data_IF_094536891752
#
_entry.id   IF_094536891752
#
_cell.length_a   1.000
_cell.length_b   1.000
_cell.length_c   1.000
_cell.angle_alpha   90.00
_cell.angle_beta   90.00
_cell.angle_gamma   90.00
#
_symmetry.space_group_name_H-M   'P 1'
#
loop_
_entity.id
_entity.type
_entity.pdbx_description
1 polymer ?
#
# COMPACT_ATOMS: atom_id res chain seq x y z
N UNK A 1 -18.22 -1.54 -15.11
CA UNK A 1 -16.96 -1.55 -14.10
C UNK A 1 -17.63 -1.18 -13.08
N UNK A 2 -17.41 -2.10 -12.03
CA UNK A 2 -17.62 -1.66 -10.30
C UNK A 2 -16.95 -0.38 -9.79
N UNK A 3 -17.61 0.69 -9.32
CA UNK A 3 -17.17 1.59 -9.09
C UNK A 3 -15.96 1.40 -7.85
N UNK A 4 -14.78 2.37 -7.67
CA UNK A 4 -13.99 2.23 -6.43
C UNK A 4 -13.46 3.50 -6.21
N UNK A 5 -13.05 3.67 -5.02
CA UNK A 5 -12.59 4.45 -4.05
C UNK A 5 -11.04 4.48 -4.29
N UNK A 6 -10.39 6.23 -4.42
CA UNK A 6 -8.84 5.99 -4.70
C UNK A 6 -8.53 6.80 -3.06
N UNK A 7 -7.21 6.40 -2.51
CA UNK A 7 -6.73 6.58 -1.15
C UNK A 7 -5.14 7.22 -2.26
N UNK A 8 -4.85 8.51 -1.70
CA UNK A 8 -3.60 8.60 -1.84
C UNK A 8 -2.78 8.93 -0.66
N UNK A 9 -1.32 8.92 -0.41
CA UNK A 9 -0.92 9.11 1.08
C UNK A 9 -0.07 10.18 0.47
N UNK A 10 0.06 11.03 0.95
CA UNK A 10 1.69 12.14 0.89
C UNK A 10 2.45 12.58 2.12
N UNK A 11 3.60 12.90 2.19
CA UNK A 11 3.75 14.21 3.38
C UNK A 11 4.23 15.01 2.61
N UNK A 12 5.55 15.19 2.06
CA UNK A 12 6.18 16.15 1.67
C UNK A 12 6.76 16.07 -0.51
N UNK A 13 5.97 14.81 -0.93
CA UNK A 13 6.24 15.10 -2.61
C UNK A 13 5.04 15.53 -3.20
N UNK A 14 4.61 16.70 -3.22
CA UNK A 14 3.97 17.44 -3.67
C UNK A 14 4.34 17.54 -5.45
N UNK A 15 5.21 17.49 -5.88
CA UNK A 15 5.22 18.33 -7.22
C UNK A 15 4.83 17.77 -8.13
N UNK A 16 4.30 16.24 -8.65
CA UNK A 16 3.55 15.19 -9.05
C UNK A 16 2.32 15.22 -8.86
N UNK A 17 2.26 15.08 -7.66
CA UNK A 17 1.01 14.85 -7.11
C UNK A 17 -0.57 15.05 -7.58
N UNK A 18 -0.62 16.01 -8.22
CA UNK A 18 -1.43 16.24 -8.93
C UNK A 18 -1.87 15.58 -10.66
N UNK A 19 -0.96 15.27 -11.11
CA UNK A 19 -1.03 14.46 -12.21
C UNK A 19 -1.31 12.99 -11.44
N UNK A 20 -1.43 12.79 -11.22
CA UNK A 20 -2.18 11.55 -9.58
C UNK A 20 -3.92 11.66 -9.53
N UNK A 21 -3.55 12.59 -8.79
CA UNK A 21 -5.22 12.96 -8.78
C UNK A 21 -6.02 13.37 -10.14
N UNK A 22 -5.27 14.03 -11.18
CA UNK A 22 -6.21 14.41 -12.22
C UNK A 22 -6.20 12.99 -12.95
N UNK A 23 -5.36 11.73 -12.92
CA UNK A 23 -5.08 10.39 -13.56
C UNK A 23 -6.69 10.15 -12.94
N UNK A 24 -6.66 9.94 -11.76
CA UNK A 24 -7.74 8.94 -11.18
C UNK A 24 -9.49 9.38 -10.84
N UNK A 25 -9.10 11.48 -11.12
CA UNK A 25 -10.55 11.57 -11.31
C UNK A 25 -11.21 11.31 -12.16
N UNK A 26 -10.69 10.94 -13.69
CA UNK A 26 -11.17 10.27 -14.85
C UNK A 26 -12.16 9.18 -14.59
N UNK A 27 -11.48 7.92 -13.72
CA UNK A 27 -12.19 7.13 -13.31
C UNK A 27 -12.78 6.62 -12.05
N UNK A 28 -12.77 7.96 -11.24
CA UNK A 28 -13.60 7.81 -9.45
C UNK A 28 -13.64 9.34 -9.48
N UNK A 29 -14.83 8.91 -8.77
CA UNK A 29 -15.66 9.75 -7.90
C UNK A 29 -15.60 10.04 -6.24
N UNK A 30 -14.74 8.85 -6.21
CA UNK A 30 -14.06 9.06 -4.01
C UNK A 30 -12.98 8.81 -4.42
N UNK A 31 -12.27 10.13 -3.96
CA UNK A 31 -10.81 10.29 -4.24
C UNK A 31 -10.41 11.07 -2.75
N UNK A 32 -9.32 10.24 -1.93
CA UNK A 32 -8.82 10.33 -0.81
C UNK A 32 -7.80 10.93 -0.49
N UNK A 33 -7.12 12.67 -0.66
CA UNK A 33 -5.80 12.52 -0.59
C UNK A 33 -5.87 12.77 1.04
N UNK A 34 -5.15 12.19 1.58
CA UNK A 34 -4.38 12.27 3.34
C UNK A 34 -3.01 12.48 3.01
N UNK A 35 -2.94 14.37 3.47
CA UNK A 35 -1.08 15.09 3.37
C UNK A 35 -1.17 14.63 5.09
N UNK A 36 -0.21 13.77 5.25
CA UNK A 36 0.96 14.16 6.32
C UNK A 36 1.36 15.37 6.86
N UNK A 37 1.49 16.21 5.53
CA UNK A 37 2.68 17.53 5.58
C UNK A 37 1.66 18.70 6.15
N UNK A 38 0.71 18.63 5.83
CA UNK A 38 -0.45 19.39 5.53
C UNK A 38 -0.52 20.77 4.83
N UNK A 39 0.73 20.93 3.84
CA UNK A 39 0.88 22.00 3.21
C UNK A 39 0.13 22.16 2.03
N UNK A 40 -0.16 20.61 1.62
CA UNK A 40 -0.23 20.83 -0.04
C UNK A 40 -1.68 21.32 0.04
N UNK A 41 -1.75 21.83 -1.71
CA UNK A 41 -3.03 22.66 -2.09
C UNK A 41 -3.21 22.75 -3.61
N UNK A 42 -4.12 21.83 -3.85
CA UNK A 42 -4.45 21.37 -4.71
C UNK A 42 -5.26 22.41 -5.53
N UNK A 43 -4.79 22.78 -7.34
CA UNK A 43 -5.62 23.63 -7.73
C UNK A 43 -5.88 23.54 -9.26
N UNK A 44 -6.62 22.00 -8.72
CA UNK A 44 -7.18 21.47 -10.20
C UNK A 44 -8.28 22.27 -10.45
N UNK A 45 -9.05 22.00 -10.96
CA UNK A 45 -10.07 22.60 -11.71
C UNK A 45 -11.18 21.72 -10.73
N UNK A 46 -12.82 22.92 -11.05
CA UNK A 46 -13.51 23.15 -10.32
C UNK A 46 -14.38 20.96 -10.09
N UNK A 47 -14.55 20.62 -11.11
CA UNK A 47 -15.36 19.04 -11.38
C UNK A 47 -13.85 18.37 -10.39
N UNK A 48 -12.90 18.37 -10.66
CA UNK A 48 -12.12 17.03 -10.17
C UNK A 48 -11.74 17.29 -8.53
N UNK A 49 -12.01 19.01 -8.22
CA UNK A 49 -12.35 19.31 -6.56
C UNK A 49 -13.38 18.70 -6.10
N UNK A 50 -14.90 18.67 -6.40
CA UNK A 50 -15.74 18.29 -5.76
C UNK A 50 -15.59 16.23 -5.78
N UNK A 51 -14.44 15.79 -6.99
CA UNK A 51 -14.20 14.06 -6.21
C UNK A 51 -13.32 14.32 -5.46
N UNK A 52 -12.61 14.90 -4.62
CA UNK A 52 -11.51 15.07 -3.92
C UNK A 52 -11.91 15.48 -2.71
N UNK A 53 -11.67 14.24 -1.94
CA UNK A 53 -11.77 14.68 -0.08
C UNK A 53 -10.43 15.19 0.59
N UNK A 54 -10.03 16.16 0.90
CA UNK A 54 -8.38 16.36 1.73
C UNK A 54 -8.57 16.44 3.21
N UNK A 55 -7.61 15.39 3.39
CA UNK A 55 -7.41 15.28 5.16
C UNK A 55 -6.07 15.95 5.04
N UNK A 56 -6.08 17.07 5.34
CA UNK A 56 -4.92 17.86 6.02
C UNK A 56 -4.62 17.58 7.38
N UNK A 57 -3.15 16.97 7.46
CA UNK A 57 -2.57 16.91 9.35
C UNK A 57 -1.30 17.44 9.50
N UNK A 58 -1.17 18.26 10.63
CA UNK A 58 -0.05 18.83 11.36
C UNK A 58 1.10 18.09 11.83
N UNK A 59 0.41 17.07 11.92
CA UNK A 59 1.44 15.78 12.30
C UNK A 59 1.73 14.58 11.22
N UNK A 60 2.83 14.12 11.18
CA UNK A 60 3.27 12.94 10.38
C UNK A 60 2.64 11.70 10.67
N UNK A 61 1.51 11.30 10.73
CA UNK A 61 1.05 9.90 10.72
C UNK A 61 1.62 8.67 10.24
N UNK A 62 2.87 8.88 9.27
CA UNK A 62 3.18 7.85 8.27
C UNK A 62 2.71 7.31 7.20
N UNK A 63 3.05 5.95 6.64
CA UNK A 63 2.70 5.04 5.76
C UNK A 63 0.97 4.76 6.25
N UNK A 64 1.06 4.42 7.62
CA UNK A 64 -0.59 3.65 8.07
C UNK A 64 -1.31 4.62 7.55
N UNK A 65 -1.24 5.91 7.52
CA UNK A 65 -2.55 7.24 7.24
C UNK A 65 -2.98 6.38 5.79
N UNK A 66 -2.45 5.75 4.76
CA UNK A 66 -3.14 5.26 3.79
C UNK A 66 -4.27 3.93 4.03
N UNK A 67 -3.86 3.42 5.36
CA UNK A 67 -4.88 2.30 5.60
C UNK A 67 -5.90 2.89 6.43
N UNK A 68 -5.85 3.54 7.64
CA UNK A 68 -6.69 4.21 8.10
C UNK A 68 -8.03 5.06 6.93
N UNK A 69 -7.15 5.58 6.43
CA UNK A 69 -8.06 6.51 5.42
C UNK A 69 -9.49 5.77 4.86
N UNK A 70 -9.26 4.25 5.08
CA UNK A 70 -10.23 3.42 4.27
C UNK A 70 -11.34 3.18 4.80
N UNK A 71 -11.62 3.78 6.23
CA UNK A 71 -13.12 4.27 6.78
C UNK A 71 -13.54 5.57 5.86
N UNK A 72 -13.22 6.31 5.58
CA UNK A 72 -13.54 7.32 4.58
C UNK A 72 -14.47 7.33 3.26
N UNK A 73 -13.80 6.12 2.41
CA UNK A 73 -14.25 5.66 1.28
C UNK A 73 -15.67 5.18 1.06
N UNK A 74 -16.19 5.34 0.37
CA UNK A 74 -17.86 4.80 -0.15
C UNK A 74 -18.17 3.74 -0.98
N UNK A 75 -16.70 3.13 -1.58
CA UNK A 75 -17.08 2.03 -2.55
C UNK A 75 -16.62 0.64 -1.96
N UNK A 76 -17.20 -0.57 -2.49
CA UNK A 76 -16.59 -1.63 -1.78
C UNK A 76 -15.39 -2.29 -2.21
N UNK A 77 -14.72 -1.27 -2.95
CA UNK A 77 -12.90 -1.28 -3.99
C UNK A 77 -12.95 -0.35 -3.58
N UNK A 78 -11.09 -0.32 -3.08
CA UNK A 78 -10.11 0.54 -3.02
C UNK A 78 -8.85 0.38 -3.94
N UNK A 79 -8.38 1.07 -4.38
CA UNK A 79 -6.95 1.34 -4.48
C UNK A 79 -6.51 2.38 -3.83
N UNK A 80 -5.46 2.16 -3.20
CA UNK A 80 -4.91 2.64 -2.17
C UNK A 80 -3.27 2.76 -2.86
N UNK A 81 -2.66 4.08 -3.25
CA UNK A 81 -1.37 4.46 -3.78
C UNK A 81 -0.17 4.97 -3.36
N UNK A 82 0.72 5.37 -3.52
CA UNK A 82 1.89 6.04 -2.98
C UNK A 82 1.89 7.02 -3.97
N UNK A 83 2.56 8.46 -3.50
CA UNK A 83 2.93 9.42 -3.79
C UNK A 83 3.35 9.88 -5.07
N UNK A 84 4.58 8.62 -5.42
CA UNK A 84 5.22 8.52 -5.92
C UNK A 84 5.48 7.60 -7.52
N UNK A 85 3.92 7.34 -7.54
CA UNK A 85 3.66 6.07 -8.51
C UNK A 85 2.96 6.93 -9.50
N UNK A 86 3.28 7.06 -10.65
CA UNK A 86 2.26 7.77 -11.77
C UNK A 86 2.07 7.52 -12.51
N UNK A 87 0.52 7.24 -12.46
CA UNK A 87 0.07 6.10 -13.27
C UNK A 87 -0.15 6.84 -14.86
N UNK A 88 -0.14 5.82 -15.92
CA UNK A 88 -0.28 6.29 -17.46
C UNK A 88 -1.33 5.93 -17.86
N UNK A 89 -1.86 6.29 -19.19
CA UNK A 89 -2.77 5.73 -19.89
C UNK A 89 -2.90 3.98 -20.32
N UNK A 90 -3.61 3.49 -19.88
CA UNK A 90 -3.69 1.86 -19.71
C UNK A 90 -3.73 1.48 -18.49
N UNK A 91 -3.35 1.90 -17.31
CA UNK A 91 -3.20 1.71 -16.02
C UNK A 91 -4.06 1.23 -15.08
N UNK A 92 -5.37 1.80 -15.08
CA UNK A 92 -6.84 1.05 -15.05
C UNK A 92 -7.19 0.02 -15.93
N UNK A 93 -6.84 -0.14 -17.17
CA UNK A 93 -7.85 -1.03 -18.00
C UNK A 93 -6.85 -2.45 -17.52
N UNK A 94 -5.21 -2.43 -17.31
CA UNK A 94 -4.71 -3.25 -17.07
C UNK A 94 -5.19 -4.35 -15.82
N UNK A 95 -5.30 -3.49 -14.64
CA UNK A 95 -5.86 -3.43 -13.24
C UNK A 95 -7.04 -4.33 -13.20
N UNK A 96 -8.27 -3.39 -13.65
CA UNK A 96 -9.63 -3.86 -14.02
C UNK A 96 -9.27 -5.48 -14.59
N UNK A 97 -8.65 -5.65 -15.58
CA UNK A 97 -8.67 -6.68 -16.90
C UNK A 97 -7.75 -8.10 -15.74
N UNK A 98 -7.02 -7.96 -15.20
CA UNK A 98 -6.27 -8.55 -14.03
C UNK A 98 -7.41 -8.82 -13.04
N UNK A 99 -7.83 -8.15 -12.27
CA UNK A 99 -9.04 -7.78 -11.28
C UNK A 99 -9.79 -8.98 -11.15
N UNK A 100 -10.44 -9.00 -12.62
CA UNK A 100 -11.50 -9.85 -13.37
C UNK A 100 -11.14 -11.37 -13.84
N UNK A 101 -9.80 -11.85 -14.14
CA UNK A 101 -8.86 -12.61 -14.08
C UNK A 101 -8.52 -13.10 -12.68
N UNK A 102 -8.14 -12.74 -11.77
CA UNK A 102 -7.92 -13.15 -10.34
C UNK A 102 -9.12 -13.23 -9.15
N UNK A 103 -10.09 -12.79 -9.96
CA UNK A 103 -11.44 -12.60 -8.84
C UNK A 103 -12.30 -14.10 -9.57
N UNK A 104 -11.69 -14.98 -10.79
CA UNK A 104 -12.57 -15.99 -10.61
C UNK A 104 -11.86 -16.89 -10.42
N UNK A 105 -10.67 -16.42 -9.59
CA UNK A 105 -9.83 -18.21 -9.37
C UNK A 105 -9.34 -17.89 -7.50
N UNK A 106 -9.69 -16.24 -7.03
CA UNK A 106 -9.24 -16.28 -5.67
C UNK A 106 -10.43 -15.47 -4.77
N UNK A 107 -10.93 -16.81 -4.06
CA UNK A 107 -11.44 -15.95 -2.35
C UNK A 107 -11.75 -14.51 -2.16
N UNK A 108 -10.44 -14.52 -1.89
CA UNK A 108 -9.56 -13.24 -1.06
C UNK A 108 -8.66 -12.98 -1.16
N UNK A 109 -7.87 -11.70 -1.81
CA UNK A 109 -6.82 -11.40 -2.61
C UNK A 109 -6.63 -9.60 -2.49
N UNK A 110 -5.76 -9.18 -3.34
CA UNK A 110 -5.59 -7.99 -3.55
C UNK A 110 -4.77 -8.11 -4.75
N UNK A 111 -5.12 -7.11 -6.00
CA UNK A 111 -3.41 -6.74 -6.82
C UNK A 111 -3.13 -5.19 -6.30
N UNK A 112 -1.14 -5.65 -6.66
CA UNK A 112 -0.43 -5.06 -6.34
C UNK A 112 0.32 -4.87 -8.10
N UNK A 113 1.24 -3.76 -8.15
CA UNK A 113 2.49 -3.34 -8.73
C UNK A 113 4.04 -3.97 -8.30
N UNK A 114 3.88 -3.90 -7.36
CA UNK A 114 5.13 -4.84 -6.67
C UNK A 114 5.01 -5.60 -5.18
N UNK A 115 5.59 -6.80 -5.48
CA UNK A 115 5.47 -7.47 -4.26
C UNK A 115 7.14 -8.59 -4.31
N UNK A 116 7.38 -8.78 -3.18
CA UNK A 116 8.15 -10.04 -2.95
C UNK A 116 7.81 -11.30 -2.91
N UNK A 117 8.60 -12.43 -2.30
CA UNK A 117 8.77 -13.52 -2.43
C UNK A 117 9.87 -13.79 -1.46
N UNK A 118 9.92 -14.15 -0.18
CA UNK A 118 10.73 -14.40 0.77
C UNK A 118 11.34 -15.51 0.69
N UNK A 119 13.01 -15.68 0.71
CA UNK A 119 13.69 -16.57 0.72
C UNK A 119 13.71 -16.78 2.06
N UNK A 120 13.68 -18.45 2.72
CA UNK A 120 13.95 -18.51 3.85
C UNK A 120 12.97 -17.98 5.04
N UNK A 121 12.08 -17.76 4.67
CA UNK A 121 11.40 -16.55 5.26
C UNK A 121 12.21 -15.14 5.97
N UNK A 122 12.99 -14.88 5.24
CA UNK A 122 13.54 -13.74 5.74
C UNK A 122 13.02 -11.95 4.57
N UNK A 123 13.15 -11.32 5.33
CA UNK A 123 12.85 -10.00 4.59
C UNK A 123 14.22 -9.54 3.69
N UNK A 124 15.24 -9.82 4.45
CA UNK A 124 16.58 -9.68 3.91
C UNK A 124 16.67 -10.31 2.52
N UNK A 125 15.93 -11.41 2.91
CA UNK A 125 16.18 -12.47 1.69
C UNK A 125 15.19 -12.59 0.71
N UNK A 126 15.02 -11.63 -0.35
CA UNK A 126 14.32 -12.32 -1.00
C UNK A 126 14.19 -11.87 -2.75
N UNK A 127 12.92 -12.08 -3.55
CA UNK A 127 12.71 -11.82 -4.88
C UNK A 127 11.80 -11.40 -5.02
N UNK A 128 12.50 -9.92 -5.44
CA UNK A 128 11.33 -8.74 -5.66
C UNK A 128 10.87 -8.96 -7.40
N UNK A 129 9.57 -8.50 -7.44
CA UNK A 129 8.49 -8.72 -8.38
C UNK A 129 8.25 -7.45 -8.79
N UNK A 130 8.30 -6.99 -9.69
CA UNK A 130 7.57 -5.77 -10.57
C UNK A 130 6.34 -6.01 -11.51
N UNK A 131 5.48 -5.23 -11.54
CA UNK A 131 4.43 -5.83 -12.66
C UNK A 131 4.98 -5.51 -14.05
N UNK A 132 6.16 -4.42 -13.99
CA UNK A 132 6.70 -4.49 -15.84
C UNK A 132 8.01 -5.08 -16.04
N UNK A 133 7.98 -6.14 -15.31
CA UNK A 133 9.01 -7.26 -15.36
C UNK A 133 8.48 -8.37 -16.11
N UNK A 134 7.03 -8.63 -15.82
CA UNK A 134 6.32 -9.88 -16.28
C UNK A 134 5.35 -9.79 -16.95
N UNK A 135 4.78 -10.70 -17.65
CA UNK A 135 3.79 -11.00 -18.29
C UNK A 135 2.45 -11.24 -17.69
N UNK A 136 2.26 -12.47 -16.87
CA UNK A 136 1.07 -12.59 -16.21
C UNK A 136 1.14 -12.60 -14.78
N UNK A 137 -0.57 -12.56 -13.94
CA UNK A 137 -0.14 -12.40 -12.29
C UNK A 137 0.58 -13.36 -11.84
N UNK A 138 1.00 -13.07 -10.99
CA UNK A 138 2.23 -13.81 -10.26
C UNK A 138 1.99 -13.50 -8.45
N UNK A 139 1.63 -14.48 -7.75
CA UNK A 139 1.42 -14.58 -6.51
C UNK A 139 2.47 -14.52 -5.46
N UNK A 140 2.24 -13.53 -4.59
CA UNK A 140 3.61 -12.87 -3.92
C UNK A 140 3.56 -13.07 -2.64
N UNK A 141 4.97 -13.39 -1.43
CA UNK A 141 4.40 -12.93 -0.21
C UNK A 141 3.73 -11.42 0.93
N UNK A 142 4.59 -10.90 -0.15
CA UNK A 142 4.16 -9.15 0.48
C UNK A 142 3.79 -8.71 -0.88
N UNK A 143 3.46 -7.30 -0.70
CA UNK A 143 2.85 -6.49 -1.66
C UNK A 143 2.95 -5.06 -1.11
N UNK A 144 3.49 -4.15 -2.15
CA UNK A 144 3.85 -2.92 -1.86
C UNK A 144 3.61 -1.60 -3.16
N UNK A 145 3.44 -0.45 -2.67
CA UNK A 145 3.47 0.81 -3.53
C UNK A 145 1.51 0.84 -3.98
N UNK A 146 0.95 -0.09 -4.60
CA UNK A 146 -0.08 -0.09 -5.15
C UNK A 146 -0.66 -1.02 -4.57
N UNK A 147 -2.05 -0.74 -4.24
CA UNK A 147 -3.12 -2.61 -3.75
C UNK A 147 -4.59 -1.85 -4.06
N UNK A 148 -4.82 -2.77 -4.57
CA UNK A 148 -6.05 -2.96 -5.01
C UNK A 148 -6.90 -4.27 -4.57
N UNK A 149 -8.21 -4.19 -4.21
CA UNK A 149 -9.24 -4.88 -3.56
C UNK A 149 -9.88 -4.31 -2.58
N UNK A 150 -10.94 -5.50 -1.89
CA UNK A 150 -12.28 -5.02 -1.74
C UNK A 150 -11.87 -4.24 0.18
N UNK A 151 -12.64 -3.14 0.36
CA UNK A 151 -12.29 -2.56 1.07
C UNK A 151 -12.30 -3.40 2.31
N UNK A 152 -12.80 -4.36 2.95
CA UNK A 152 -12.92 -5.00 4.14
C UNK A 152 -11.50 -5.43 4.61
N UNK A 153 -10.46 -5.74 3.46
CA UNK A 153 -8.96 -6.64 3.62
C UNK A 153 -8.39 -5.54 4.25
N UNK A 154 -8.20 -3.81 3.80
CA UNK A 154 -7.79 -2.82 4.68
C UNK A 154 -8.49 -2.02 5.82
N UNK A 155 -9.39 -2.62 6.14
CA UNK A 155 -10.46 -2.54 7.40
C UNK A 155 -10.02 -3.06 8.77
N UNK A 156 -8.47 -3.39 8.54
CA UNK A 156 -8.13 -3.98 9.88
C UNK A 156 -7.66 -3.45 11.38
N UNK A 157 -7.48 -3.57 12.10
CA UNK A 157 -7.10 -3.01 13.57
C UNK A 157 -5.57 -3.53 13.77
N UNK A 158 -4.91 -1.80 12.68
CA UNK A 158 -3.28 -1.74 13.02
C UNK A 158 -2.80 -1.32 14.68
N UNK A 159 -4.18 -0.51 15.50
CA UNK A 159 -3.76 -0.53 16.77
C UNK A 159 -2.62 0.55 16.81
N UNK A 160 -1.50 0.87 17.58
CA UNK A 160 -0.12 1.64 17.58
C UNK A 160 0.91 1.52 17.21
N UNK A 161 0.90 0.61 15.46
CA UNK A 161 1.84 -0.18 14.52
C UNK A 161 2.64 0.98 14.29
N UNK A 162 4.18 0.73 14.37
CA UNK A 162 4.94 1.89 14.01
C UNK A 162 5.28 1.55 12.36
N UNK A 163 5.84 3.19 11.30
CA UNK A 163 5.30 3.34 10.43
C UNK A 163 6.68 2.50 9.27
N UNK A 164 7.55 1.98 10.18
CA UNK A 164 8.25 0.75 9.28
C UNK A 164 8.07 -0.83 9.23
N UNK A 165 6.75 -1.14 10.43
CA UNK A 165 6.21 -2.15 10.39
C UNK A 165 5.08 -2.36 9.32
N UNK A 166 4.36 -1.22 8.74
CA UNK A 166 2.87 -1.23 8.24
C UNK A 166 2.25 -2.37 7.21
N UNK A 167 3.53 -2.04 6.22
CA UNK A 167 3.09 -3.02 5.21
C UNK A 167 2.92 -4.62 5.69
N UNK A 168 4.21 -4.46 6.53
CA UNK A 168 4.44 -6.22 6.98
C UNK A 168 2.87 -6.61 8.08
N UNK A 169 3.21 -5.65 8.65
CA UNK A 169 2.21 -6.10 9.33
C UNK A 169 0.81 -6.29 8.87
N UNK A 170 0.05 -5.12 7.58
CA UNK A 170 -0.76 -5.24 6.85
C UNK A 170 -0.98 -7.06 6.24
N UNK A 171 0.27 -7.87 6.21
CA UNK A 171 0.34 -8.48 5.41
C UNK A 171 0.23 -9.63 6.59
N UNK A 172 0.68 -9.67 7.94
CA UNK A 172 -0.22 -10.66 9.31
C UNK A 172 -1.11 -10.28 9.71
N UNK A 173 -2.16 -9.46 9.59
CA UNK A 173 -3.42 -8.89 10.15
C UNK A 173 -4.45 -9.55 8.60
N UNK A 174 -4.08 -9.74 7.32
CA UNK A 174 -4.83 -10.19 6.29
C UNK A 174 -4.47 -11.77 6.12
N UNK A 175 -3.38 -12.30 6.64
CA UNK A 175 -3.42 -14.09 7.06
C UNK A 175 -3.97 -14.20 7.85
N UNK A 176 -4.09 -13.15 8.78
CA UNK A 176 -4.90 -13.99 10.30
C UNK A 176 -6.17 -13.57 9.92
N UNK A 177 -6.93 -12.47 9.75
CA UNK A 177 -8.41 -12.61 9.09
C UNK A 177 -9.29 -13.00 7.72
N UNK A 178 -7.96 -13.51 6.86
CA UNK A 178 -8.69 -13.92 5.70
C UNK A 178 -7.94 -15.28 5.03
N UNK A 179 -8.04 -16.27 6.10
CA UNK A 179 -6.94 -17.49 5.77
C UNK A 179 -6.39 -17.92 4.24
N UNK A 180 -5.67 -17.82 3.68
CA UNK A 180 -5.42 -18.10 2.43
C UNK A 180 -5.54 -16.95 1.66
N UNK A 181 -5.23 -15.85 1.99
CA UNK A 181 -5.24 -14.37 1.28
C UNK A 181 -4.79 -14.08 0.23
N UNK A 182 -4.08 -14.21 -0.92
CA UNK A 182 -3.31 -14.03 -2.37
C UNK A 182 -3.16 -12.23 -2.52
N UNK A 183 -1.53 -12.35 -2.39
CA UNK A 183 -1.43 -11.13 -3.25
C UNK A 183 -0.56 -10.86 -4.37
N UNK A 184 -1.05 -10.34 -5.21
CA UNK A 184 -1.16 -10.65 -6.56
C UNK A 184 -0.55 -9.70 -7.49
N UNK A 185 0.92 -9.57 -7.94
CA UNK A 185 1.19 -8.46 -8.76
C UNK A 185 0.47 -9.22 -10.32
N UNK A 186 -0.10 -7.54 -10.74
CA UNK A 186 -0.03 -7.85 -12.03
C UNK A 186 0.57 -7.55 -12.88
N UNK A 187 0.47 -7.34 -14.69
CA UNK A 187 1.67 -7.08 -15.64
C UNK A 187 1.20 -5.99 -15.71
N UNK A 188 1.61 -4.49 -15.74
CA UNK A 188 1.61 -3.67 -16.41
C UNK A 188 3.28 -2.30 -16.28
N UNK A 189 2.82 -1.65 -17.37
CA UNK A 189 3.99 -0.85 -17.81
C UNK A 189 3.77 0.33 -18.13
N UNK A 190 2.17 0.33 -17.52
CA UNK A 190 1.80 1.42 -17.85
C UNK A 190 1.97 2.69 -16.43
N UNK A 191 2.84 3.01 -15.92
CA UNK A 191 3.03 3.82 -14.51
C UNK A 191 4.54 4.05 -15.04
N UNK A 192 5.16 5.06 -13.83
CA UNK A 192 6.86 5.42 -13.96
C UNK A 192 6.85 5.86 -12.44
N UNK A 193 7.71 6.28 -11.82
CA UNK A 193 7.75 6.49 -10.28
C UNK A 193 8.48 8.46 -10.85
N UNK A 194 8.03 8.78 -9.77
CA UNK A 194 8.11 10.60 -9.59
C UNK A 194 9.58 10.49 -9.62
N UNK A 195 10.27 11.52 -9.72
CA UNK A 195 11.12 12.37 -10.00
C UNK A 195 11.94 12.40 -8.24
N UNK A 196 10.48 12.67 -7.10
CA UNK A 196 10.95 12.85 -5.72
C UNK A 196 10.82 11.48 -5.58
N UNK A 197 10.88 10.43 -5.92
CA UNK A 197 10.75 8.55 -5.50
C UNK A 197 11.61 8.89 -4.24
N UNK A 198 13.10 9.47 -4.14
CA UNK A 198 13.74 9.30 -3.05
C UNK A 198 14.12 10.15 -2.03
N UNK A 199 13.25 11.57 -2.51
CA UNK A 199 13.47 12.56 -1.17
C UNK A 199 12.65 12.17 -0.07
N UNK A 200 12.74 12.03 0.96
CA UNK A 200 11.89 11.23 2.22
C UNK A 200 11.68 10.17 2.25
N UNK A 201 12.07 9.04 1.62
CA UNK A 201 11.53 7.56 1.35
C UNK A 201 11.98 6.94 2.64
N UNK A 202 11.10 5.99 3.33
CA UNK A 202 10.90 5.12 4.49
C UNK A 202 12.18 4.65 4.56
N UNK A 203 12.77 4.15 3.19
CA UNK A 203 13.51 2.99 3.17
C UNK A 203 14.27 3.07 3.05
N UNK A 204 15.21 5.02 2.91
CA UNK A 204 15.79 5.26 3.21
C UNK A 204 16.77 5.48 4.67
N UNK A 205 15.28 5.28 5.49
CA UNK A 205 15.52 5.52 6.96
C UNK A 205 16.51 4.58 7.71
N UNK A 206 17.05 5.11 8.74
CA UNK A 206 18.09 3.81 9.58
C UNK A 206 17.54 2.78 10.54
N UNK A 207 17.57 1.54 10.22
CA UNK A 207 16.88 0.89 10.42
C UNK A 207 15.78 0.20 10.05
N UNK A 208 15.04 0.46 8.84
CA UNK A 208 14.41 0.12 8.32
C UNK A 208 13.95 -1.53 7.87
N UNK A 209 14.66 -1.37 7.07
CA UNK A 209 14.91 -2.98 6.78
C UNK A 209 14.94 -4.04 8.14
N UNK A 210 15.61 -3.53 8.78
CA UNK A 210 15.85 -4.54 10.29
C UNK A 210 14.49 -4.57 10.93
N UNK A 211 13.95 -3.41 11.27
CA UNK A 211 12.53 -3.26 11.67
C UNK A 211 11.08 -4.22 11.05
N UNK A 212 11.51 -4.30 9.75
CA UNK A 212 10.80 -5.24 9.16
C UNK A 212 11.26 -7.19 9.09
N UNK A 213 12.53 -6.89 9.08
CA UNK A 213 13.14 -8.27 9.67
C UNK A 213 12.63 -8.85 10.82
N UNK A 214 13.02 -8.00 12.04
CA UNK A 214 12.19 -8.90 13.08
C UNK A 214 10.47 -8.83 13.22
N UNK A 215 10.09 -8.27 12.51
CA UNK A 215 8.62 -8.50 12.24
C UNK A 215 8.37 -9.83 11.53
N UNK A 216 9.09 -9.70 10.68
CA UNK A 216 8.73 -11.12 9.72
C UNK A 216 8.95 -12.38 10.32
N UNK A 217 10.15 -12.41 10.90
CA UNK A 217 10.64 -13.45 11.49
C UNK A 217 9.74 -13.77 12.72
N UNK A 218 9.34 -12.79 13.47
CA UNK A 218 8.32 -13.07 14.60
C UNK A 218 6.88 -13.35 14.00
N UNK A 219 6.39 -13.20 12.58
CA UNK A 219 5.20 -13.71 11.82
C UNK A 219 5.77 -15.34 11.40
N UNK A 220 6.54 -15.55 11.13
CA UNK A 220 6.99 -16.51 10.33
C UNK A 220 7.26 -17.51 11.64
N UNK A 221 7.53 -17.40 13.05
CA UNK A 221 7.86 -18.15 14.06
C UNK A 221 6.34 -18.35 14.92
N UNK A 222 5.09 -17.39 14.40
CA UNK A 222 3.84 -17.63 15.27
C UNK A 222 4.54 -17.13 16.97
N UNK A 223 5.84 -15.75 17.01
CA UNK A 223 5.69 -15.25 17.96
C UNK A 223 4.50 -14.34 18.32
N UNK A 224 3.71 -14.39 18.75
CA UNK A 224 2.29 -13.29 19.43
C UNK A 224 2.41 -12.51 20.32
N UNK A 225 3.93 -13.06 21.59
CA UNK A 225 4.38 -11.59 22.36
C UNK A 225 4.64 -10.88 21.32
N UNK A 226 5.58 -10.77 20.27
CA UNK A 226 6.67 -10.18 19.60
C UNK A 226 5.76 -8.98 18.82
N UNK A 227 4.85 -9.53 18.22
CA UNK A 227 3.80 -9.46 17.57
C UNK A 227 3.13 -8.36 17.79
N UNK A 228 2.47 -8.70 19.20
CA UNK A 228 1.73 -7.89 20.39
C UNK A 228 2.58 -6.72 20.62
N UNK A 229 4.28 -6.85 20.67
CA UNK A 229 4.68 -5.82 20.92
C UNK A 229 4.46 -4.15 20.18
N UNK A 230 5.04 -5.14 18.96
CA UNK A 230 4.60 -4.04 17.80
C UNK A 230 3.04 -3.11 17.39
N UNK A 231 2.22 -4.17 17.72
CA UNK A 231 0.93 -3.66 17.57
C UNK A 231 0.29 -2.57 18.45
N UNK A 232 1.19 -2.81 19.93
CA UNK A 232 1.24 -1.66 20.88
C UNK A 232 2.36 -0.58 20.96
N UNK A 233 2.90 -0.37 19.73
CA UNK A 233 4.18 0.69 19.23
C UNK A 233 5.21 0.88 19.20
N UNK A 234 6.21 -0.67 19.92
CA UNK A 234 7.04 -1.18 20.07
C UNK A 234 8.09 -1.35 19.20
N UNK A 235 8.88 -1.04 18.68
CA UNK A 235 9.94 -1.33 17.79
C UNK A 235 10.62 -2.93 18.11
N UNK A 236 10.85 -3.95 17.41
CA UNK A 236 11.68 -5.22 17.93
C UNK A 236 13.30 -4.82 18.00
N UNK A 237 13.27 -4.99 19.34
CA UNK A 237 14.93 -5.24 19.77
C UNK A 237 15.25 -6.74 18.75
N UNK A 238 16.67 -6.64 18.20
CA UNK A 238 17.53 -7.68 18.16
C UNK A 238 17.54 -8.93 18.96
N UNK A 239 17.33 -10.27 18.37
CA UNK A 239 17.01 -11.56 19.34
C UNK A 239 19.41 -11.48 19.47
N UNK A 240 19.17 -11.05 20.17
CA UNK A 240 20.86 -11.60 20.66
C UNK A 240 20.52 -12.79 21.20
N UNK A 241 20.53 -13.69 19.93
CA UNK A 241 20.44 -15.42 20.21
C UNK A 241 21.87 -15.51 21.02
N UNK A 242 21.55 -16.37 21.79
CA UNK A 242 22.97 -17.28 22.40
C UNK A 242 23.28 -17.97 21.50
#
# INVERSE_FOLDING_TARGET
MDRFSVIICTWTRYKELYKIIDYYSKYSDDIILWDNGGEYKYNGNSEQSKKLKMVSCKYNFGSLAKFKSVSFIINDLVLITDDDVIPKEGFIEDLISSYNKVNNSYKDFLLTIFGVKFINKSYYEHDAIRSCDIEENISTDFAGQVYFGKKKYFMLDFKKTPNHEDDVMLVYLQNTNYPGFNRIVFPTKNYYYSEEVLKNTLSMQPCFAKHRENLTNAICNNDIERINKVLNGEHLEEDNGY
#
